data_IF_863649515526
#
_entry.id   IF_863649515526
#
_cell.length_a   1.000
_cell.length_b   1.000
_cell.length_c   1.000
_cell.angle_alpha   90.00
_cell.angle_beta   90.00
_cell.angle_gamma   90.00
#
_symmetry.space_group_name_H-M   'P 1'
#
loop_
_entity.id
_entity.type
_entity.pdbx_description
1 polymer ?
#
# COMPACT_ATOMS: atom_id res chain seq x y z
N UNK A 1 1.78 2.29 23.11
CA UNK A 1 0.49 2.46 23.22
C UNK A 1 -0.24 2.06 21.95
N UNK A 2 -0.99 0.87 22.46
CA UNK A 2 -1.60 0.07 21.15
C UNK A 2 -2.23 0.52 20.30
N UNK A 3 -1.49 0.73 19.24
CA UNK A 3 -2.28 1.49 17.97
C UNK A 3 -3.78 0.97 17.62
N UNK A 4 -4.89 1.84 18.19
CA UNK A 4 -6.68 1.00 18.41
C UNK A 4 -6.84 0.81 16.79
N UNK A 5 -7.08 -0.59 16.53
CA UNK A 5 -7.69 -0.68 15.27
C UNK A 5 -9.52 -0.19 14.91
N UNK A 6 -8.97 0.48 13.76
CA UNK A 6 -10.89 0.84 13.45
C UNK A 6 -11.17 -0.27 12.91
N UNK A 7 -13.02 -0.36 13.17
CA UNK A 7 -13.46 -1.65 12.44
C UNK A 7 -14.21 -0.53 10.85
N UNK A 8 -13.37 -1.25 9.66
CA UNK A 8 -13.75 -0.89 8.24
C UNK A 8 -14.29 -2.26 7.49
N UNK A 9 -14.63 -2.82 7.57
CA UNK A 9 -16.11 -3.66 7.08
C UNK A 9 -16.04 -3.75 5.48
N UNK A 10 -15.97 -2.49 4.68
CA UNK A 10 -15.94 -2.37 3.41
C UNK A 10 -14.73 -2.59 2.92
N UNK A 11 -13.41 -2.65 3.94
CA UNK A 11 -12.12 -2.93 3.17
C UNK A 11 -11.82 -4.54 3.14
N UNK A 12 -12.42 -5.11 3.11
CA UNK A 12 -12.27 -6.84 3.28
C UNK A 12 -12.30 -7.60 1.97
N UNK A 13 -13.26 -7.03 1.16
CA UNK A 13 -13.46 -7.39 -0.44
C UNK A 13 -12.54 -6.77 -1.02
N UNK A 14 -11.82 -5.78 -0.97
CA UNK A 14 -11.02 -5.46 -1.91
C UNK A 14 -9.60 -5.90 -0.91
N UNK A 15 -9.39 -5.64 -0.63
CA UNK A 15 -8.04 -6.83 0.91
C UNK A 15 -7.84 -8.26 -0.35
N UNK A 16 -8.94 -8.97 0.34
CA UNK A 16 -9.24 -9.95 -0.13
C UNK A 16 -8.74 -10.20 -1.51
N UNK A 17 -9.52 -9.16 -2.75
CA UNK A 17 -9.04 -9.37 -3.90
C UNK A 17 -7.88 -9.19 -4.28
N UNK A 18 -7.16 -8.25 -3.50
CA UNK A 18 -5.94 -7.78 -4.12
C UNK A 18 -4.74 -9.11 -3.64
N UNK A 19 -5.08 -9.59 -2.36
CA UNK A 19 -4.18 -11.06 -2.13
C UNK A 19 -4.68 -12.27 -2.64
N UNK A 20 -5.50 -12.27 -3.27
CA UNK A 20 -5.84 -13.44 -4.11
C UNK A 20 -5.28 -13.07 -5.72
N UNK A 21 -5.47 -12.12 -5.99
CA UNK A 21 -4.87 -11.96 -7.38
C UNK A 21 -3.00 -11.89 -7.33
N UNK A 22 -2.20 -11.23 -6.47
CA UNK A 22 -0.78 -11.35 -5.74
C UNK A 22 -0.75 -12.89 -5.88
N UNK A 23 -1.45 -13.89 -4.73
CA UNK A 23 -1.15 -15.03 -4.94
C UNK A 23 -1.02 -15.67 -5.79
N UNK A 24 -2.51 -15.48 -6.67
CA UNK A 24 -2.36 -16.09 -7.95
C UNK A 24 -1.46 -16.14 -9.08
N UNK A 25 -1.17 -14.27 -8.93
CA UNK A 25 0.03 -14.07 -10.49
C UNK A 25 1.10 -14.59 -9.88
N UNK A 26 1.66 -14.53 -8.90
CA UNK A 26 2.93 -14.74 -8.32
C UNK A 26 3.10 -16.19 -8.94
N UNK A 27 2.50 -17.22 -8.94
CA UNK A 27 2.13 -18.51 -9.18
C UNK A 27 2.64 -18.82 -10.99
N UNK A 28 2.15 -17.82 -11.65
CA UNK A 28 2.71 -17.44 -13.02
C UNK A 28 3.72 -17.07 -13.54
N UNK A 29 4.36 -16.03 -12.93
CA UNK A 29 5.97 -15.63 -12.92
C UNK A 29 5.68 -13.79 -12.67
N UNK A 30 6.19 -12.75 -13.58
CA UNK A 30 6.31 -11.82 -13.56
C UNK A 30 4.47 -11.27 -13.56
N UNK A 31 4.33 -9.80 -13.27
CA UNK A 31 3.03 -9.74 -13.19
C UNK A 31 3.04 -8.18 -12.60
N UNK A 32 1.86 -7.91 -12.92
CA UNK A 32 0.95 -5.95 -13.16
C UNK A 32 0.05 -6.19 -12.48
N UNK A 33 0.31 -4.93 -11.24
CA UNK A 33 -1.14 -4.78 -10.70
C UNK A 33 -1.42 -3.35 -11.04
N UNK A 34 -2.15 -2.36 -10.83
CA UNK A 34 -2.70 -1.02 -11.16
C UNK A 34 -2.20 -0.55 -10.24
N UNK A 35 -1.49 0.26 -9.97
CA UNK A 35 -1.39 1.49 -8.81
C UNK A 35 -2.31 1.82 -8.02
N UNK A 36 -3.83 2.01 -8.67
CA UNK A 36 -4.67 2.52 -8.24
C UNK A 36 -5.73 1.71 -7.00
N UNK A 37 -5.31 0.10 -7.94
CA UNK A 37 -5.88 -0.96 -7.06
C UNK A 37 -5.22 -1.47 -5.46
N UNK A 38 -3.84 -1.17 -5.77
CA UNK A 38 -3.41 -1.00 -4.51
C UNK A 38 -3.61 0.00 -2.88
N UNK A 39 -4.02 1.05 -3.84
CA UNK A 39 -4.78 2.09 -3.00
C UNK A 39 -6.55 1.73 -2.49
N UNK A 40 -6.59 1.13 -3.33
CA UNK A 40 -8.23 1.06 -2.91
C UNK A 40 -7.92 -0.10 -1.92
N UNK A 41 -7.34 -0.79 -2.11
CA UNK A 41 -7.10 -2.08 -1.05
C UNK A 41 -6.78 -1.52 0.40
N UNK A 42 -5.54 -0.41 0.19
CA UNK A 42 -5.38 0.39 1.49
C UNK A 42 -5.80 0.97 2.06
N UNK A 43 -6.97 0.95 1.82
CA UNK A 43 -8.44 1.62 2.66
C UNK A 43 -8.59 2.98 2.63
N UNK A 44 -7.77 4.06 1.62
CA UNK A 44 -7.27 4.89 1.63
C UNK A 44 -8.28 5.77 0.68
N UNK A 45 -9.45 6.69 1.31
CA UNK A 45 -10.49 7.21 0.38
C UNK A 45 -10.12 8.63 -0.73
N UNK A 46 -10.08 7.98 -1.69
CA UNK A 46 -9.36 9.09 -2.90
C UNK A 46 -10.16 9.55 -3.93
N UNK A 47 -10.33 11.03 -4.25
CA UNK A 47 -11.43 11.56 -4.83
C UNK A 47 -11.01 11.13 -6.36
N UNK A 48 -11.68 11.14 -7.12
CA UNK A 48 -11.06 10.58 -8.93
C UNK A 48 -10.26 11.13 -9.12
N UNK A 49 -10.40 12.64 -8.63
CA UNK A 49 -9.66 13.46 -9.60
C UNK A 49 -8.13 12.66 -9.24
N UNK A 50 -7.72 12.36 -7.72
CA UNK A 50 -6.08 11.83 -7.14
C UNK A 50 -6.53 10.34 -7.71
N UNK A 51 -7.46 9.37 -8.31
CA UNK A 51 -7.38 8.37 -8.46
C UNK A 51 -6.88 8.50 -10.31
N UNK A 52 -7.16 9.52 -11.02
CA UNK A 52 -6.93 9.66 -12.47
C UNK A 52 -4.96 9.74 -12.41
N UNK A 53 -4.73 10.34 -11.30
CA UNK A 53 -2.89 10.40 -10.98
C UNK A 53 -2.23 8.94 -11.10
N UNK A 54 -3.11 8.53 -10.06
CA UNK A 54 -2.56 6.63 -9.81
C UNK A 54 -2.77 6.23 -11.08
N UNK A 55 -3.78 6.14 -11.86
CA UNK A 55 -4.02 5.42 -13.04
C UNK A 55 -3.00 6.06 -13.88
N UNK A 56 -2.84 6.97 -14.02
CA UNK A 56 -1.70 7.90 -15.17
C UNK A 56 -0.31 7.53 -14.76
N UNK A 57 0.07 7.18 -13.32
CA UNK A 57 1.48 7.17 -13.23
C UNK A 57 1.31 4.94 -13.24
N UNK A 58 -0.07 4.64 -13.62
CA UNK A 58 0.42 2.94 -14.06
C UNK A 58 0.35 1.98 -12.90
N UNK A 59 1.13 0.95 -13.53
CA UNK A 59 1.50 -0.51 -12.48
C UNK A 59 2.12 -0.39 -12.23
N UNK A 60 1.62 -1.42 -10.83
CA UNK A 60 3.43 -1.84 -10.40
C UNK A 60 3.40 -2.92 -10.78
N UNK A 61 5.06 -3.26 -11.23
CA UNK A 61 5.48 -4.36 -11.49
C UNK A 61 5.92 -5.41 -10.28
N UNK A 62 5.53 -6.56 -10.27
CA UNK A 62 5.90 -7.57 -9.48
C UNK A 62 6.74 -8.43 -9.79
N UNK A 63 7.57 -8.93 -9.42
CA UNK A 63 9.01 -10.06 -9.95
C UNK A 63 9.18 -11.14 -9.09
N UNK A 64 8.98 -12.54 -9.14
CA UNK A 64 8.78 -13.54 -7.85
C UNK A 64 10.18 -13.61 -7.95
N UNK A 65 10.47 -14.38 -6.74
CA UNK A 65 11.87 -14.46 -6.75
C UNK A 65 12.17 -15.93 -6.08
N UNK A 66 10.90 -15.92 -5.07
CA UNK A 66 11.21 -17.17 -3.95
C UNK A 66 10.13 -17.97 -4.18
N UNK A 67 9.42 -19.15 -3.67
CA UNK A 67 8.23 -19.95 -3.64
C UNK A 67 6.90 -18.92 -3.04
N UNK A 68 7.00 -17.78 -2.45
CA UNK A 68 6.38 -16.67 -2.07
C UNK A 68 6.54 -15.67 -1.87
N UNK A 69 8.02 -14.79 -2.61
CA UNK A 69 8.27 -14.02 -1.79
C UNK A 69 8.87 -13.26 -3.61
N UNK A 70 9.26 -12.14 -3.69
CA UNK A 70 9.50 -11.52 -4.60
C UNK A 70 9.98 -9.59 -4.63
N UNK A 71 9.77 -9.19 -5.38
CA UNK A 71 10.14 -7.74 -5.41
C UNK A 71 8.85 -6.77 -6.11
N UNK A 72 8.45 -5.75 -5.93
CA UNK A 72 7.88 -5.00 -6.60
C UNK A 72 8.73 -3.51 -6.64
N UNK A 73 8.24 -3.18 -7.88
CA UNK A 73 8.83 -1.86 -8.53
C UNK A 73 7.48 -0.79 -8.91
N UNK A 74 7.69 0.60 -9.02
CA UNK A 74 6.85 1.52 -10.06
C UNK A 74 7.49 2.87 -10.15
N UNK A 75 8.02 3.31 -11.01
CA UNK A 75 8.55 4.24 -11.34
C UNK A 75 8.10 5.32 -12.20
N UNK A 76 8.35 6.29 -12.43
CA UNK A 76 7.86 7.93 -12.81
C UNK A 76 8.01 9.49 -11.86
N UNK A 77 7.34 9.99 -12.22
CA UNK A 77 7.28 11.79 -12.03
C UNK A 77 6.64 11.28 -9.58
N UNK A 78 7.40 11.96 -9.06
CA UNK A 78 6.60 11.90 -8.18
C UNK A 78 5.71 12.50 -8.06
N UNK A 79 4.48 11.80 -7.26
CA UNK A 79 3.22 12.22 -7.24
C UNK A 79 2.45 12.33 -5.76
N UNK A 80 1.90 13.64 -5.18
CA UNK A 80 0.95 13.59 -4.14
C UNK A 80 -0.48 13.17 -4.52
N UNK A 81 -1.29 12.77 -3.84
CA UNK A 81 -2.48 11.99 -3.46
C UNK A 81 -2.97 12.56 -2.47
N UNK A 82 -4.31 13.00 -2.81
CA UNK A 82 -4.86 14.14 -1.46
C UNK A 82 -5.81 13.03 -0.57
N UNK A 83 -6.02 12.26 0.46
CA UNK A 83 -6.98 10.75 1.33
C UNK A 83 -8.19 11.68 2.11
N UNK A 84 -9.43 11.56 1.89
CA UNK A 84 -10.62 12.24 2.26
C UNK A 84 -10.09 12.31 3.75
N UNK A 85 -9.17 11.16 4.24
CA UNK A 85 -8.43 11.58 5.81
C UNK A 85 -7.59 12.63 6.10
N UNK A 86 -7.83 13.57 5.43
CA UNK A 86 -6.71 14.85 5.82
C UNK A 86 -5.43 14.36 5.71
N UNK A 87 -4.92 12.99 4.94
CA UNK A 87 -3.46 12.56 4.80
C UNK A 87 -3.30 13.39 3.22
N UNK A 88 -1.89 13.28 3.11
CA UNK A 88 -1.36 13.50 1.54
C UNK A 88 -0.29 12.47 1.55
N UNK A 89 -0.21 11.41 0.40
CA UNK A 89 0.15 10.53 0.35
C UNK A 89 1.51 11.07 -0.91
N UNK A 90 2.81 10.93 -0.51
CA UNK A 90 3.22 10.96 -1.71
C UNK A 90 4.16 9.67 -2.13
N UNK A 91 4.43 9.85 -3.05
CA UNK A 91 4.57 8.27 -4.14
C UNK A 91 6.24 8.71 -4.97
N UNK A 92 7.20 8.74 -4.07
CA UNK A 92 8.62 8.71 -4.73
C UNK A 92 8.45 8.21 -6.57
N UNK A 93 9.51 9.09 -7.00
CA UNK A 93 9.99 8.71 -8.22
C UNK A 93 10.17 7.24 -8.73
N UNK A 94 10.44 6.87 -7.44
CA UNK A 94 11.18 5.10 -7.89
C UNK A 94 9.83 4.71 -6.21
N UNK A 95 9.05 3.79 -6.29
CA UNK A 95 8.02 2.96 -5.27
C UNK A 95 8.72 1.56 -5.74
N UNK A 96 9.30 1.43 -4.45
CA UNK A 96 10.33 -0.08 -4.70
C UNK A 96 10.04 -0.52 -3.79
N UNK A 97 10.33 -2.47 -3.54
CA UNK A 97 10.33 -2.93 -2.04
C UNK A 97 10.26 -4.45 -2.49
N UNK A 98 10.03 -5.34 -1.06
CA UNK A 98 10.10 -7.07 -1.25
C UNK A 98 8.46 -6.98 -0.99
N UNK A 99 7.87 -8.30 -1.54
CA UNK A 99 6.56 -8.75 -1.24
C UNK A 99 6.70 -9.43 -0.79
N UNK A 100 5.70 -10.43 0.41
CA UNK A 100 5.84 -11.78 0.67
C UNK A 100 3.94 -12.14 0.64
N UNK A 101 3.91 -13.22 -0.10
CA UNK A 101 2.60 -13.66 -0.01
C UNK A 101 1.93 -15.40 0.21
N UNK A 102 0.92 -14.88 0.48
CA UNK A 102 0.17 -17.03 0.48
C UNK A 102 -0.93 -16.34 0.48
N UNK A 103 -1.77 -17.69 0.42
CA UNK A 103 -3.21 -17.67 -0.42
C UNK A 103 -3.90 -16.56 0.35
N UNK A 104 -3.60 -16.20 1.90
CA UNK A 104 -4.73 -15.23 2.54
C UNK A 104 -3.67 -14.26 3.47
N UNK A 105 -2.89 -14.09 2.85
CA UNK A 105 -1.99 -13.02 3.08
C UNK A 105 -0.86 -12.36 2.13
N UNK A 106 -0.90 -11.09 2.58
CA UNK A 106 0.18 -9.84 1.51
C UNK A 106 0.96 -9.08 2.61
N UNK A 107 1.99 -8.91 2.64
CA UNK A 107 3.08 -8.00 2.78
C UNK A 107 3.69 -7.08 2.16
N UNK A 108 3.84 -6.13 1.91
CA UNK A 108 4.09 -5.31 1.69
C UNK A 108 5.77 -4.40 2.08
N UNK A 109 7.33 -4.42 1.89
CA UNK A 109 7.74 -3.90 2.82
C UNK A 109 8.77 -3.27 1.73
N UNK A 110 9.02 -1.98 2.06
CA UNK A 110 9.11 -0.86 1.44
C UNK A 110 10.95 -0.27 1.57
N UNK A 111 11.38 -0.54 0.44
CA UNK A 111 13.14 -0.05 0.48
C UNK A 111 13.19 1.06 0.87
N UNK A 112 14.54 1.68 1.87
CA UNK A 112 14.67 2.79 2.06
C UNK A 112 14.88 4.18 0.66
N UNK A 113 14.14 5.13 1.33
CA UNK A 113 14.19 6.24 -0.19
C UNK A 113 13.22 6.07 -1.14
N UNK A 114 12.51 4.74 -1.10
CA UNK A 114 11.86 4.71 -2.23
C UNK A 114 10.28 3.52 -1.76
N UNK A 115 10.00 4.45 -0.42
CA UNK A 115 9.06 4.29 0.60
C UNK A 115 7.78 5.50 0.21
N UNK A 116 6.56 4.64 0.26
CA UNK A 116 5.84 5.93 -0.11
C UNK A 116 5.34 6.54 1.25
N UNK A 117 5.14 8.02 1.48
CA UNK A 117 5.18 8.97 2.52
C UNK A 117 3.71 9.38 2.92
N UNK A 118 3.61 9.13 4.14
CA UNK A 118 2.46 9.81 4.69
C UNK A 118 2.71 11.14 5.72
N UNK A 119 1.91 12.09 4.70
CA UNK A 119 1.91 13.50 5.22
C UNK A 119 0.76 13.87 5.96
N UNK A 120 1.01 14.65 6.96
CA UNK A 120 -0.13 14.79 7.61
C UNK A 120 0.12 16.56 8.13
N UNK A 121 -0.78 17.44 8.20
CA UNK A 121 -0.46 19.12 7.98
C UNK A 121 -0.64 19.14 9.65
N UNK A 122 -0.29 19.48 10.71
CA UNK A 122 -0.24 19.66 11.81
C UNK A 122 0.77 20.77 12.91
N UNK A 123 0.44 22.45 12.44
CA UNK A 123 0.90 23.22 12.63
C UNK A 123 2.01 23.69 11.19
N UNK A 124 2.74 22.36 11.03
CA UNK A 124 3.52 22.11 9.92
C UNK A 124 3.46 21.09 9.39
N UNK A 125 3.88 20.89 8.42
CA UNK A 125 3.99 19.42 7.46
C UNK A 125 4.66 18.17 7.86
N UNK A 126 4.27 17.28 8.65
CA UNK A 126 4.96 15.76 8.66
C UNK A 126 5.20 15.05 7.87
N UNK A 127 5.94 14.10 7.72
CA UNK A 127 5.77 13.29 6.34
C UNK A 127 7.01 11.85 7.48
N UNK A 128 6.12 11.04 7.05
CA UNK A 128 6.66 9.94 7.42
C UNK A 128 6.30 8.51 6.53
N UNK A 129 7.70 7.89 6.20
CA UNK A 129 7.89 6.84 5.26
C UNK A 129 7.32 5.58 5.60
N UNK A 130 6.54 4.82 4.86
CA UNK A 130 5.51 4.05 5.42
C UNK A 130 6.63 2.71 5.38
N UNK A 131 6.97 1.66 6.24
CA UNK A 131 7.85 0.77 6.17
C UNK A 131 7.19 -0.58 5.71
N UNK A 132 6.12 -0.55 6.36
CA UNK A 132 5.92 -1.87 5.46
C UNK A 132 4.10 -1.65 5.73
N UNK A 133 3.46 -2.53 4.82
CA UNK A 133 2.18 -3.01 4.73
C UNK A 133 1.62 -4.63 4.82
N UNK A 134 0.76 -4.67 6.30
CA UNK A 134 0.71 -6.35 6.18
C UNK A 134 -1.23 -6.56 6.57
N UNK A 135 -1.52 -7.29 5.37
CA UNK A 135 -2.45 -7.58 5.25
C UNK A 135 -3.17 -8.96 5.14
N UNK A 136 -4.07 -9.29 5.99
CA UNK A 136 -4.79 -10.98 6.24
C UNK A 136 -5.97 -10.88 5.73
N UNK A 137 -6.68 -11.60 6.21
CA UNK A 137 -8.49 -12.22 6.06
C UNK A 137 -8.79 -11.42 6.91
N UNK A 138 -8.40 -11.17 8.30
CA UNK A 138 -8.44 -10.32 9.51
C UNK A 138 -8.71 -8.50 9.54
N UNK A 139 -7.64 -8.29 8.91
CA UNK A 139 -7.00 -7.14 9.03
C UNK A 139 -6.26 -6.44 8.04
N UNK A 140 -5.73 -5.02 7.92
CA UNK A 140 -4.99 -4.65 7.28
C UNK A 140 -4.29 -3.71 8.12
N UNK A 141 -2.86 -3.57 8.48
CA UNK A 141 -2.10 -2.68 8.99
C UNK A 141 -0.73 -2.10 8.48
N UNK A 142 -0.69 -0.95 8.29
CA UNK A 142 0.20 -0.28 7.84
C UNK A 142 1.57 0.59 9.00
N UNK A 143 2.41 -0.20 8.76
CA UNK A 143 3.68 0.36 10.00
C UNK A 143 4.40 1.64 8.94
N UNK A 144 4.45 2.71 9.78
CA UNK A 144 4.77 4.21 10.14
C UNK A 144 6.00 4.35 10.96
N UNK A 145 6.92 4.95 11.09
CA UNK A 145 8.21 5.16 12.40
C UNK A 145 7.42 5.72 13.09
N UNK A 146 7.70 4.96 14.42
CA UNK A 146 7.04 5.10 15.58
C UNK A 146 5.66 4.62 15.72
N UNK A 147 4.95 4.16 16.82
CA UNK A 147 3.71 3.32 16.57
C UNK A 147 2.79 4.15 17.21
N UNK A 148 2.86 5.14 16.88
CA UNK A 148 1.72 6.51 17.16
C UNK A 148 1.35 6.85 16.38
N UNK A 149 1.77 6.30 14.94
CA UNK A 149 0.94 6.89 13.48
C UNK A 149 0.39 5.56 12.49
N UNK A 150 0.69 4.21 13.05
CA UNK A 150 0.81 3.10 12.55
C UNK A 150 -1.29 3.51 12.13
N UNK A 151 -1.61 2.35 11.21
CA UNK A 151 -3.13 2.35 11.05
C UNK A 151 -3.57 1.28 10.80
N UNK A 152 -3.92 0.89 12.00
CA UNK A 152 -4.93 -0.80 11.97
C UNK A 152 -6.16 -0.63 11.59
N UNK A 153 -6.49 -1.52 10.56
CA UNK A 153 -8.15 -1.55 10.10
C UNK A 153 -8.20 -3.34 10.44
N UNK A 154 -9.87 -3.20 10.99
CA UNK A 154 -10.18 -4.74 11.29
C UNK A 154 -11.08 -4.91 10.18
N UNK A 155 -11.75 -6.31 9.42
CA UNK A 155 -12.71 -6.09 8.80
C UNK A 155 -13.81 -7.77 9.27
#
# INVERSE_FOLDING_TARGET
MLVECVARPELRAPVLALIARVAGEHAAGEFVIPLVSLFEAFGLSLAEKELRKLRSRGDVKFVPREAARGRFSNSGGELEVETAEGLTLVIPETLAGDYITTPSSLTLKFGEGTALRGCKRIFVRICQDIIKIDADEHKLYIDLPGEKYDLCFVF
#
